data_IF_232193138046
#
_entry.id   IF_232193138046
#
_cell.length_a   1.000
_cell.length_b   1.000
_cell.length_c   1.000
_cell.angle_alpha   90.00
_cell.angle_beta   90.00
_cell.angle_gamma   90.00
#
_symmetry.space_group_name_H-M   'P 1'
#
loop_
_entity.id
_entity.type
_entity.pdbx_description
1 polymer ?
#
# COMPACT_ATOMS: atom_id res chain seq x y z
N UNK A 1 -13.12 -0.32 11.55
CA UNK A 1 -12.23 -0.89 10.25
C UNK A 1 -13.03 0.55 9.18
N UNK A 2 -12.11 0.33 7.89
CA UNK A 2 -12.17 0.67 7.09
C UNK A 2 -12.61 -0.44 6.11
N UNK A 3 -13.44 -1.25 6.05
CA UNK A 3 -13.48 -2.36 5.03
C UNK A 3 -13.11 -1.81 3.28
N UNK A 4 -13.62 -0.72 3.16
CA UNK A 4 -13.95 -0.63 1.77
C UNK A 4 -13.42 1.19 1.20
N UNK A 5 -12.72 1.48 0.14
CA UNK A 5 -12.33 2.66 -0.16
C UNK A 5 -12.08 3.01 -1.68
N UNK A 6 -11.87 4.35 -2.03
CA UNK A 6 -11.68 4.80 -3.51
C UNK A 6 -10.43 5.18 -3.67
N UNK A 7 -9.48 4.94 -4.53
CA UNK A 7 -8.73 6.07 -5.30
C UNK A 7 -8.88 6.22 -6.57
N UNK A 8 -8.54 7.55 -7.64
CA UNK A 8 -8.97 7.70 -8.63
C UNK A 8 -10.58 7.18 -8.81
N UNK A 9 -11.60 7.31 -8.38
CA UNK A 9 -12.77 6.67 -8.73
C UNK A 9 -13.03 5.27 -9.01
N UNK A 10 -11.83 4.42 -8.67
CA UNK A 10 -11.90 2.80 -8.43
C UNK A 10 -12.54 2.75 -6.72
N UNK A 11 -13.02 1.90 -7.10
CA UNK A 11 -13.77 1.03 -5.61
C UNK A 11 -13.29 0.23 -5.14
N UNK A 12 -12.56 0.02 -4.18
CA UNK A 12 -11.66 -1.02 -3.42
C UNK A 12 -12.17 -1.16 -2.01
N UNK A 13 -12.18 -2.77 -2.28
CA UNK A 13 -12.39 -3.80 -0.80
C UNK A 13 -11.04 -4.26 0.04
N UNK A 14 -11.27 -4.19 1.26
CA UNK A 14 -10.29 -5.00 1.99
C UNK A 14 -10.82 -5.89 2.58
N UNK A 15 -10.31 -7.34 2.85
CA UNK A 15 -10.70 -8.21 3.56
C UNK A 15 -9.79 -9.30 4.45
N UNK A 16 -10.20 -9.51 5.17
CA UNK A 16 -9.43 -10.21 6.08
C UNK A 16 -9.13 -11.90 6.23
N UNK A 17 -8.57 -12.63 5.47
CA UNK A 17 -8.59 -13.42 5.29
C UNK A 17 -7.26 -14.77 6.12
N UNK A 18 -7.42 -16.21 6.24
CA UNK A 18 -6.71 -16.61 6.71
C UNK A 18 -5.88 -16.80 6.45
N UNK A 19 -4.46 -17.06 6.73
CA UNK A 19 -3.08 -16.92 6.52
C UNK A 19 -2.62 -18.26 5.27
N UNK A 20 -3.62 -19.37 5.82
CA UNK A 20 -3.26 -20.66 4.90
C UNK A 20 -4.16 -20.83 3.60
N UNK A 21 -4.87 -19.36 3.59
CA UNK A 21 -5.84 -19.24 2.61
C UNK A 21 -5.24 -19.55 1.25
N UNK A 22 -5.24 -19.92 0.31
CA UNK A 22 -4.87 -20.14 -0.92
C UNK A 22 -5.00 -18.69 -1.87
N UNK A 23 -5.74 -17.88 -1.43
CA UNK A 23 -5.70 -16.25 -2.24
C UNK A 23 -4.64 -15.31 -1.58
N UNK A 24 -3.52 -15.93 -0.69
CA UNK A 24 -2.18 -15.02 -0.07
C UNK A 24 -0.85 -15.65 -0.94
N UNK A 25 -1.47 -16.81 -1.70
CA UNK A 25 -0.49 -16.98 -2.41
C UNK A 25 -0.04 -16.38 -3.60
N UNK A 26 0.95 -15.45 -3.67
CA UNK A 26 1.37 -14.29 -4.69
C UNK A 26 1.18 -15.50 -6.06
N UNK A 27 1.76 -14.52 -7.37
CA UNK A 27 2.26 -15.00 -8.50
C UNK A 27 2.90 -16.40 -9.02
N UNK A 28 4.12 -16.13 -7.98
CA UNK A 28 5.55 -16.87 -7.96
C UNK A 28 5.05 -17.96 -7.01
N UNK A 29 4.20 -18.34 -6.56
CA UNK A 29 3.82 -19.41 -5.25
C UNK A 29 4.16 -19.23 -4.33
N UNK A 30 4.49 -17.91 -3.90
CA UNK A 30 4.61 -18.08 -1.97
C UNK A 30 3.95 -17.24 -1.45
N UNK A 31 3.69 -17.91 -0.28
CA UNK A 31 2.92 -18.05 0.52
C UNK A 31 2.87 -16.25 1.15
N UNK A 32 2.34 -14.85 0.74
CA UNK A 32 2.40 -13.66 1.71
C UNK A 32 1.69 -13.74 2.69
N UNK A 33 1.77 -12.39 3.29
CA UNK A 33 1.04 -12.14 4.63
C UNK A 33 -0.43 -11.41 3.98
N UNK A 34 -0.28 -10.84 2.69
CA UNK A 34 -1.10 -9.83 1.76
C UNK A 34 -1.23 -10.33 0.27
N UNK A 35 -2.45 -9.86 -0.46
CA UNK A 35 -2.28 -9.69 -2.07
C UNK A 35 -2.89 -8.62 -2.31
N UNK A 36 -2.74 -7.71 -3.37
CA UNK A 36 -3.34 -6.77 -3.90
C UNK A 36 -4.04 -7.46 -4.71
N UNK A 37 -5.49 -7.74 -5.35
CA UNK A 37 -5.63 -8.21 -6.28
C UNK A 37 -6.76 -7.36 -7.56
N UNK A 38 -6.17 -6.65 -8.65
CA UNK A 38 -6.75 -5.69 -9.64
C UNK A 38 -8.17 -6.15 -9.91
N UNK A 39 -8.14 -7.70 -10.28
CA UNK A 39 -9.59 -8.17 -10.94
C UNK A 39 -10.72 -8.19 -10.15
N UNK A 40 -10.34 -8.13 -8.84
CA UNK A 40 -11.60 -8.27 -7.73
C UNK A 40 -11.41 -7.13 -7.22
N UNK A 41 -10.66 -6.48 -7.31
CA UNK A 41 -10.66 -4.71 -6.48
C UNK A 41 -10.40 -4.90 -5.19
N UNK A 42 -9.60 -5.70 -4.52
CA UNK A 42 -9.32 -6.42 -3.32
C UNK A 42 -7.97 -6.68 -2.79
N UNK A 43 -7.81 -5.93 -1.69
CA UNK A 43 -6.57 -6.21 -0.68
C UNK A 43 -6.95 -7.19 0.00
N UNK A 44 -6.64 -8.67 0.39
CA UNK A 44 -6.45 -9.55 0.78
C UNK A 44 -5.69 -9.84 1.98
N UNK A 45 -5.33 -9.45 3.48
CA UNK A 45 -4.58 -9.04 4.28
C UNK A 45 -5.19 -10.13 5.14
N UNK A 46 -3.96 -11.08 5.70
CA UNK A 46 -4.16 -11.88 6.62
C UNK A 46 -4.27 -11.58 7.91
N UNK A 47 -5.03 -12.23 8.63
CA UNK A 47 -6.04 -11.83 10.03
C UNK A 47 -4.72 -12.12 11.26
N UNK A 48 -3.69 -12.27 11.05
CA UNK A 48 -2.49 -12.68 12.20
C UNK A 48 -1.63 -10.83 11.77
N UNK A 49 -1.95 -10.00 10.75
CA UNK A 49 -1.49 -8.85 10.91
C UNK A 49 -1.50 -8.24 11.74
N UNK A 50 -0.85 -7.49 12.45
CA UNK A 50 -0.97 -6.63 13.50
C UNK A 50 0.00 -5.50 14.12
N UNK A 51 0.12 -4.21 14.46
CA UNK A 51 0.97 -3.36 14.80
C UNK A 51 1.58 -2.71 13.54
N UNK A 52 2.88 -2.36 13.55
CA UNK A 52 3.18 -1.84 13.13
C UNK A 52 3.46 -2.41 11.59
N UNK A 53 3.64 -3.97 11.66
CA UNK A 53 3.52 -4.88 10.45
C UNK A 53 2.66 -4.86 9.75
N UNK A 54 1.52 -4.40 10.02
CA UNK A 54 0.36 -4.27 10.04
C UNK A 54 0.13 -3.18 8.91
N UNK A 55 0.34 -2.24 9.70
CA UNK A 55 0.69 -1.04 9.22
C UNK A 55 1.57 -0.57 7.62
N UNK A 56 2.83 -1.29 7.84
CA UNK A 56 4.14 -1.12 6.79
C UNK A 56 3.01 -1.94 5.25
N UNK A 57 2.53 -3.64 6.00
CA UNK A 57 1.88 -4.40 4.71
C UNK A 57 0.74 -3.67 4.19
N UNK A 58 -0.26 -3.00 4.38
CA UNK A 58 -1.37 -1.92 4.30
C UNK A 58 -0.95 -1.07 3.53
N UNK A 59 0.43 -0.12 3.86
CA UNK A 59 0.91 0.79 3.11
C UNK A 59 1.37 0.45 1.63
N UNK A 60 2.21 -1.07 1.83
CA UNK A 60 2.47 -1.84 0.99
C UNK A 60 1.44 -1.81 -0.39
N UNK A 61 0.59 -2.70 0.45
CA UNK A 61 -0.81 -2.96 -0.69
C UNK A 61 -1.54 -2.00 -1.51
N UNK A 62 -1.89 -0.69 -0.90
CA UNK A 62 -2.24 0.72 -0.81
C UNK A 62 -1.19 1.67 -2.20
N UNK A 63 -0.10 1.00 -2.21
CA UNK A 63 1.08 1.81 -3.28
C UNK A 63 0.60 1.11 -4.37
N UNK A 64 0.12 -0.44 -4.49
CA UNK A 64 -0.20 -0.94 -5.49
C UNK A 64 -1.61 -0.83 -5.85
N UNK A 65 -2.53 -0.37 -5.65
CA UNK A 65 -3.68 -0.04 -5.62
C UNK A 65 -3.33 1.74 -6.46
N UNK A 66 -2.98 2.70 -5.64
CA UNK A 66 -2.49 3.83 -6.40
C UNK A 66 -1.74 3.69 -8.02
N UNK A 67 -0.83 2.63 -8.02
CA UNK A 67 -0.08 2.22 -8.97
C UNK A 67 -0.83 1.86 -10.40
N UNK A 68 -2.01 0.72 -9.85
CA UNK A 68 -3.39 0.92 -10.65
C UNK A 68 -4.27 1.35 -11.31
N UNK A 69 -4.48 2.57 -9.98
CA UNK A 69 -5.67 2.91 -10.21
C UNK A 69 -5.64 4.09 -10.73
N UNK A 70 -4.14 4.95 -10.89
CA UNK A 70 -3.45 5.81 -11.47
C UNK A 70 -3.33 5.41 -13.28
N UNK A 71 -3.41 3.72 -13.47
CA UNK A 71 -2.71 3.74 -14.93
C UNK A 71 -1.09 3.83 -14.52
N UNK A 72 -0.45 3.74 -13.90
CA UNK A 72 1.21 4.11 -13.25
C UNK A 72 1.72 2.65 -13.56
N UNK A 73 1.55 1.70 -13.72
CA UNK A 73 1.60 0.29 -14.39
C UNK A 73 2.75 0.35 -15.16
N UNK A 74 2.28 0.60 -16.26
CA UNK A 74 2.36 0.88 -17.67
C UNK A 74 3.57 1.69 -18.15
N UNK A 75 3.26 2.74 -16.73
CA UNK A 75 4.76 3.99 -17.06
C UNK A 75 5.82 3.08 -16.42
N UNK A 76 5.52 2.59 -14.87
CA UNK A 76 6.83 2.14 -14.91
C UNK A 76 7.78 0.85 -15.51
N UNK A 77 6.85 -0.21 -16.31
CA UNK A 77 7.00 -1.23 -17.19
C UNK A 77 7.86 -0.23 -18.34
N UNK A 78 7.65 0.83 -18.85
CA UNK A 78 8.54 1.47 -19.82
C UNK A 78 9.82 2.08 -19.46
N UNK A 79 10.08 2.06 -17.83
CA UNK A 79 11.37 2.80 -17.38
C UNK A 79 12.58 1.60 -17.05
N UNK A 80 11.76 0.01 -17.28
CA UNK A 80 12.71 -0.93 -17.19
C UNK A 80 12.35 -2.08 -17.85
N UNK A 81 13.81 -2.92 -18.15
CA UNK A 81 13.57 -4.53 -18.88
C UNK A 81 12.60 -5.09 -18.35
N UNK A 82 11.95 -6.08 -19.13
CA UNK A 82 10.59 -6.59 -18.85
C UNK A 82 10.45 -7.65 -17.39
N UNK A 83 12.06 -8.48 -17.53
CA UNK A 83 12.19 -9.11 -16.87
C UNK A 83 12.63 -8.42 -14.94
N UNK A 84 12.22 -7.03 -14.94
CA UNK A 84 12.54 -6.48 -14.04
C UNK A 84 11.15 -5.65 -13.64
N UNK A 85 9.94 -5.90 -14.46
CA UNK A 85 8.67 -5.73 -13.83
C UNK A 85 8.31 -5.48 -12.73
N UNK A 86 8.08 -6.76 -12.34
CA UNK A 86 7.70 -7.36 -10.95
C UNK A 86 8.58 -6.32 -9.91
N UNK A 87 10.08 -6.76 -9.48
CA UNK A 87 10.78 -5.68 -9.10
C UNK A 87 10.63 -4.53 -9.36
N UNK A 88 10.03 -3.65 -10.13
CA UNK A 88 10.13 -2.37 -10.19
C UNK A 88 8.44 -1.89 -9.49
N UNK A 89 7.34 -2.72 -9.47
CA UNK A 89 6.61 -2.37 -8.96
C UNK A 89 6.45 -2.75 -7.62
N UNK A 90 7.05 -3.64 -6.88
CA UNK A 90 7.25 -3.80 -5.63
C UNK A 90 8.27 -3.07 -5.17
N UNK A 91 9.18 -2.53 -5.55
CA UNK A 91 10.39 -1.53 -5.70
C UNK A 91 9.67 -0.31 -5.05
N UNK A 92 8.42 0.13 -5.80
CA UNK A 92 7.58 1.49 -5.42
C UNK A 92 6.93 1.11 -4.44
N UNK A 93 5.89 0.32 -4.51
CA UNK A 93 4.94 -0.39 -2.90
C UNK A 93 6.23 0.10 -1.90
N UNK A 94 6.98 -0.69 -1.60
CA UNK A 94 8.48 -1.13 -0.67
C UNK A 94 8.80 0.55 -0.09
N UNK A 95 9.67 1.67 -1.15
CA UNK A 95 9.53 2.66 -1.22
C UNK A 95 8.66 3.55 -0.11
N UNK A 96 7.24 3.44 -0.73
CA UNK A 96 6.32 4.32 0.32
C UNK A 96 6.10 3.43 1.34
N UNK A 97 6.58 2.12 1.25
CA UNK A 97 6.13 1.65 2.94
C UNK A 97 7.09 1.18 3.91
N UNK A 98 8.44 1.67 3.58
CA UNK A 98 9.89 1.55 4.20
C UNK A 98 9.72 3.17 4.56
N UNK A 99 10.10 4.33 3.40
CA UNK A 99 9.84 5.78 3.55
C UNK A 99 9.26 6.82 3.44
N UNK A 100 7.97 6.03 3.67
CA UNK A 100 6.93 7.29 3.16
C UNK A 100 6.72 7.86 4.92
N UNK A 101 6.70 7.10 6.12
CA UNK A 101 6.58 7.69 7.54
C UNK A 101 7.83 8.49 7.10
N UNK A 102 8.88 8.39 7.11
CA UNK A 102 10.13 9.56 7.38
C UNK A 102 10.11 10.56 6.78
N UNK A 103 9.73 10.77 5.21
CA UNK A 103 8.94 11.56 4.37
C UNK A 103 7.87 12.50 5.15
N UNK A 104 6.73 11.83 5.21
CA UNK A 104 5.57 12.84 5.74
C UNK A 104 6.65 13.44 7.25
N UNK A 105 7.28 12.41 8.50
CA UNK A 105 7.36 13.35 8.87
C UNK A 105 8.71 14.49 9.22
N UNK A 106 9.71 14.19 8.03
CA UNK A 106 10.26 15.45 7.57
C UNK A 106 9.99 16.69 6.96
N UNK A 107 8.82 16.12 6.16
CA UNK A 107 7.53 17.17 4.84
C UNK A 107 6.77 17.96 6.65
N UNK A 108 6.46 17.73 7.37
CA UNK A 108 6.13 18.01 8.31
C UNK A 108 6.66 19.20 9.34
N UNK A 109 8.14 18.30 9.59
CA UNK A 109 8.90 19.12 10.15
C UNK A 109 9.53 20.90 9.45
N UNK A 110 9.47 20.37 8.33
CA UNK A 110 9.37 21.57 7.28
C UNK A 110 8.51 22.46 7.15
N UNK A 111 7.06 22.64 7.06
CA UNK A 111 5.82 22.87 6.88
C UNK A 111 5.40 23.36 7.75
N UNK A 112 5.90 23.15 8.88
CA UNK A 112 5.16 23.23 10.09
C UNK A 112 3.58 23.20 10.50
N UNK A 113 2.90 24.35 10.32
CA UNK A 113 1.14 24.27 10.70
C UNK A 113 0.83 24.15 9.30
N UNK A 114 1.33 24.34 8.13
CA UNK A 114 1.11 24.00 6.53
C UNK A 114 0.80 22.83 6.19
N UNK A 115 1.79 21.64 7.19
CA UNK A 115 1.64 20.12 6.77
C UNK A 115 0.30 19.69 6.85
N UNK A 116 -0.96 19.83 7.65
CA UNK A 116 -1.83 19.62 7.91
C UNK A 116 -2.68 19.02 6.74
N UNK A 117 -2.44 20.47 5.79
CA UNK A 117 -3.15 19.81 4.13
C UNK A 117 -2.36 19.06 3.38
N UNK A 118 -1.08 18.40 3.52
CA UNK A 118 -0.37 17.92 3.10
C UNK A 118 -0.23 15.87 3.88
N UNK A 119 -0.53 15.88 5.05
CA UNK A 119 -0.37 14.47 6.04
C UNK A 119 -0.94 14.43 6.66
N UNK A 120 -1.80 13.52 6.46
CA UNK A 120 -3.32 13.08 7.02
C UNK A 120 -3.22 12.77 8.63
N UNK A 121 -3.86 13.56 9.52
CA UNK A 121 -4.41 13.58 10.89
C UNK A 121 -3.87 12.47 11.99
N UNK A 122 -2.52 11.82 11.75
CA UNK A 122 -2.17 10.71 12.54
C UNK A 122 -1.25 11.62 13.60
N UNK A 123 -1.26 13.08 13.01
CA UNK A 123 -0.50 14.02 14.36
C UNK A 123 -1.30 14.19 15.30
N UNK A 124 -2.56 14.18 15.14
CA UNK A 124 -3.55 14.94 16.31
C UNK A 124 -3.26 13.39 17.82
N UNK A 125 -2.61 12.37 17.46
CA UNK A 125 -2.81 11.40 18.80
C UNK A 125 -1.45 11.81 19.70
N UNK A 126 -0.41 13.00 19.52
CA UNK A 126 0.53 13.09 20.37
C UNK A 126 0.68 14.28 21.74
N UNK A 127 -1.10 15.05 21.51
CA UNK A 127 -1.56 15.92 21.83
C UNK A 127 -2.87 15.34 22.81
N UNK A 128 -2.82 14.02 23.18
CA UNK A 128 -3.81 13.87 24.37
C UNK A 128 -2.96 12.62 25.57
#
# INVERSE_FOLDING_TARGET
MIDEFYINGIHWNVQWTNPSNPILVDRTNVLTCAVTDPETMTIYLSDRLKGEFLNHVLIHELGHCVMFSYGLVNEIHRMCKKRFWIEMEEFCANLLADYGRQIFGIAYSVLGEQAIHVVPYHMEKLVA
#
